data_IF_149700965622
#
_entry.id   IF_149700965622
#
_cell.length_a   1.000
_cell.length_b   1.000
_cell.length_c   1.000
_cell.angle_alpha   90.00
_cell.angle_beta   90.00
_cell.angle_gamma   90.00
#
_symmetry.space_group_name_H-M   'P 1'
#
loop_
_entity.id
_entity.type
_entity.pdbx_description
1 polymer ?
#
# COMPACT_ATOMS: atom_id res chain seq x y z
N UNK A 1 -5.25 -46.69 19.96
CA UNK A 1 -6.23 -45.44 19.65
C UNK A 1 -4.72 -44.16 19.65
N UNK A 2 -3.84 -44.00 18.30
CA UNK A 2 -2.88 -42.80 17.64
C UNK A 2 -3.39 -42.45 16.45
N UNK A 3 -4.87 -42.24 16.01
CA UNK A 3 -5.38 -41.43 15.20
C UNK A 3 -5.57 -40.13 14.88
N UNK A 4 -5.31 -38.64 15.30
CA UNK A 4 -6.02 -37.90 15.10
C UNK A 4 -4.67 -36.78 15.19
N UNK A 5 -3.69 -36.39 14.98
CA UNK A 5 -2.69 -35.48 15.00
C UNK A 5 -2.28 -35.25 13.38
N UNK A 6 -2.38 -36.01 12.83
CA UNK A 6 -1.84 -35.66 11.01
C UNK A 6 -2.80 -35.11 10.11
N UNK A 7 -4.12 -34.57 10.54
CA UNK A 7 -4.70 -34.19 9.80
C UNK A 7 -5.25 -32.48 9.82
N UNK A 8 -4.74 -31.97 10.99
CA UNK A 8 -4.35 -30.77 12.05
C UNK A 8 -2.94 -29.97 10.76
N UNK A 9 -1.62 -30.65 10.94
CA UNK A 9 -0.73 -30.51 10.13
C UNK A 9 -0.61 -30.23 8.80
N UNK A 10 -1.20 -31.13 8.22
CA UNK A 10 -2.11 -30.84 6.69
C UNK A 10 -2.23 -29.41 6.23
N UNK A 11 -3.26 -29.02 7.03
CA UNK A 11 -4.30 -27.75 7.20
C UNK A 11 -3.53 -26.54 7.27
N UNK A 12 -2.66 -26.56 8.25
CA UNK A 12 -1.98 -25.36 8.58
C UNK A 12 -0.33 -25.47 7.43
N UNK A 13 -0.13 -25.94 6.50
CA UNK A 13 0.76 -26.21 5.53
C UNK A 13 -0.08 -25.52 4.35
N UNK A 14 -1.17 -25.78 4.24
CA UNK A 14 -2.13 -25.75 3.21
C UNK A 14 -2.10 -23.80 3.19
N UNK A 15 -2.40 -23.62 4.42
CA UNK A 15 -3.04 -22.07 4.75
C UNK A 15 -1.08 -21.36 4.50
N UNK A 16 -0.31 -21.90 5.15
CA UNK A 16 1.32 -21.05 4.88
C UNK A 16 1.67 -20.90 3.17
N UNK A 17 0.94 -21.78 2.48
CA UNK A 17 1.36 -22.17 1.04
C UNK A 17 0.34 -21.00 0.11
N UNK A 18 -0.68 -20.80 0.66
CA UNK A 18 -1.56 -20.16 -0.29
C UNK A 18 -1.28 -18.44 0.04
N UNK A 19 -0.62 -18.27 1.23
CA UNK A 19 -0.05 -16.89 1.53
C UNK A 19 1.03 -16.42 0.83
N UNK A 20 1.97 -17.19 0.83
CA UNK A 20 3.22 -16.85 -0.51
C UNK A 20 3.30 -16.91 -2.32
N UNK A 21 1.50 -17.28 -2.38
CA UNK A 21 1.70 -17.53 -4.25
C UNK A 21 1.00 -16.32 -4.63
N UNK A 22 0.59 -15.08 -4.20
CA UNK A 22 0.08 -13.77 -4.61
C UNK A 22 0.48 -13.01 -4.73
N UNK A 23 1.55 -12.63 -4.55
CA UNK A 23 2.67 -11.13 -4.93
C UNK A 23 3.08 -11.09 -6.23
N UNK A 24 3.24 -11.50 -7.05
CA UNK A 24 3.57 -10.96 -8.66
C UNK A 24 4.37 -9.95 -8.07
N UNK A 25 5.63 -10.29 -8.19
CA UNK A 25 7.05 -9.44 -7.91
C UNK A 25 7.31 -8.39 -9.04
N UNK A 26 6.40 -7.36 -8.83
CA UNK A 26 6.29 -6.14 -9.60
C UNK A 26 7.24 -5.35 -8.82
N UNK A 27 8.71 -5.28 -9.08
CA UNK A 27 9.36 -3.64 -8.61
C UNK A 27 9.07 -2.52 -8.91
N UNK A 28 9.29 -1.69 -7.80
CA UNK A 28 9.00 -0.34 -8.24
C UNK A 28 10.93 0.54 -8.78
N UNK A 29 10.28 0.56 -9.55
CA UNK A 29 11.64 1.47 -9.81
C UNK A 29 11.67 2.76 -9.58
N UNK A 30 10.69 3.77 -9.78
CA UNK A 30 10.42 4.89 -9.21
C UNK A 30 8.84 5.39 -8.81
N UNK A 31 8.83 6.12 -7.77
CA UNK A 31 7.67 7.11 -7.81
C UNK A 31 7.54 8.21 -7.97
N UNK A 32 6.33 8.49 -8.88
CA UNK A 32 6.04 9.61 -9.11
C UNK A 32 4.77 10.26 -8.24
N UNK A 33 5.22 11.14 -7.72
CA UNK A 33 4.13 12.18 -6.94
C UNK A 33 4.06 13.53 -7.23
N UNK A 34 2.46 13.74 -7.21
CA UNK A 34 1.54 14.92 -7.57
C UNK A 34 1.03 15.00 -6.60
N UNK A 35 1.57 16.50 -6.27
CA UNK A 35 0.57 17.06 -5.14
C UNK A 35 -0.73 17.96 -5.94
N UNK A 36 -1.14 18.16 -7.20
CA UNK A 36 -1.65 18.91 -7.67
C UNK A 36 -1.12 20.65 -7.93
N UNK A 37 0.11 20.65 -7.30
CA UNK A 37 0.72 22.30 -6.86
C UNK A 37 2.47 21.92 -7.83
N UNK A 38 2.94 20.50 -7.01
CA UNK A 38 4.09 20.25 -7.39
C UNK A 38 4.12 18.56 -7.77
N UNK A 39 5.10 18.50 -8.95
CA UNK A 39 5.48 17.07 -9.20
C UNK A 39 6.77 16.77 -9.28
N UNK A 40 7.37 15.55 -8.44
CA UNK A 40 8.48 15.19 -8.44
C UNK A 40 8.74 13.78 -7.94
N UNK A 41 9.36 13.27 -8.61
CA UNK A 41 10.27 12.02 -8.46
C UNK A 41 11.11 11.54 -7.28
N UNK A 42 10.18 10.14 -7.04
CA UNK A 42 11.35 9.24 -5.89
C UNK A 42 12.00 8.15 -6.70
N UNK A 43 13.37 8.12 -6.57
CA UNK A 43 14.17 7.38 -7.08
C UNK A 43 15.46 7.05 -6.31
N UNK A 44 15.47 5.69 -6.37
CA UNK A 44 16.95 5.40 -5.32
C UNK A 44 16.32 4.26 -4.16
N UNK A 45 17.68 3.55 -4.15
CA UNK A 45 17.18 2.01 -3.53
C UNK A 45 16.73 2.60 -2.32
N UNK A 46 17.41 3.40 -1.48
CA UNK A 46 17.29 3.95 0.26
C UNK A 46 16.03 4.49 0.37
N UNK A 47 15.56 5.56 -0.10
CA UNK A 47 13.93 6.27 -0.62
C UNK A 47 13.22 5.24 -1.06
N UNK A 48 13.36 5.21 -2.08
CA UNK A 48 12.05 3.86 -2.24
C UNK A 48 11.69 2.97 -1.58
N UNK A 49 12.58 1.98 -0.65
CA UNK A 49 12.52 1.12 0.35
C UNK A 49 11.98 1.55 1.73
N UNK A 50 11.99 3.30 1.76
CA UNK A 50 11.51 3.61 3.07
C UNK A 50 9.88 4.12 2.99
N UNK A 51 9.78 4.37 1.45
CA UNK A 51 8.59 4.87 1.03
C UNK A 51 7.65 3.52 1.31
N UNK A 52 7.92 2.33 0.44
CA UNK A 52 7.32 1.21 0.02
C UNK A 52 7.79 0.63 1.82
N UNK A 53 8.19 1.04 2.60
CA UNK A 53 8.13 0.55 3.86
C UNK A 53 6.40 0.73 4.37
N UNK A 54 6.42 1.91 4.38
CA UNK A 54 5.12 2.90 4.60
C UNK A 54 3.87 1.93 3.97
N UNK A 55 4.18 1.43 2.94
CA UNK A 55 2.75 1.13 2.27
C UNK A 55 2.91 -0.55 2.26
N UNK A 56 3.94 -0.95 3.20
CA UNK A 56 3.93 -2.23 3.88
C UNK A 56 2.66 -1.99 4.93
N UNK A 57 2.08 -1.04 5.46
CA UNK A 57 1.46 -0.56 6.81
C UNK A 57 0.42 -0.43 6.68
N UNK A 58 -0.35 -0.61 5.54
CA UNK A 58 -1.48 -0.23 4.89
C UNK A 58 -2.78 -1.20 5.13
N UNK A 59 -3.28 -0.89 6.03
CA UNK A 59 -5.06 -1.55 6.15
C UNK A 59 -5.57 -1.63 5.42
N UNK A 60 -5.41 -2.82 4.42
CA UNK A 60 -6.69 -2.91 3.13
C UNK A 60 -8.40 -2.94 3.90
N UNK A 61 -9.28 -2.66 3.50
CA UNK A 61 -10.31 -3.10 3.94
C UNK A 61 -11.33 -2.88 3.00
N UNK A 62 -12.56 -3.33 3.26
CA UNK A 62 -13.50 -3.27 2.59
C UNK A 62 -14.03 -2.20 2.06
N UNK A 63 -14.38 -1.83 0.68
CA UNK A 63 -14.68 -0.84 -0.67
C UNK A 63 -15.37 0.28 0.24
N UNK A 64 -15.37 0.94 1.21
CA UNK A 64 -16.44 1.61 1.77
C UNK A 64 -15.59 2.91 2.02
N UNK A 65 -15.74 3.89 1.23
CA UNK A 65 -15.21 5.23 1.43
C UNK A 65 -15.53 5.94 2.85
N UNK A 66 -14.04 6.37 3.33
CA UNK A 66 -14.01 6.74 4.66
C UNK A 66 -15.26 8.28 4.66
N UNK A 67 -16.37 8.19 5.57
CA UNK A 67 -17.45 9.53 5.63
C UNK A 67 -16.55 10.45 6.56
N UNK A 68 -15.19 10.99 6.22
CA UNK A 68 -14.22 11.83 6.79
C UNK A 68 -14.09 13.15 5.73
N UNK A 69 -13.71 14.47 6.43
CA UNK A 69 -13.55 15.41 5.75
C UNK A 69 -12.43 14.96 5.53
N UNK A 70 -12.07 15.41 4.13
CA UNK A 70 -10.77 15.53 3.11
C UNK A 70 -9.78 16.84 2.84
N UNK A 71 -8.77 16.42 3.24
CA UNK A 71 -8.11 17.98 3.86
C UNK A 71 -7.01 18.10 1.95
N UNK A 72 -6.40 17.47 1.84
CA UNK A 72 -5.39 17.15 0.94
C UNK A 72 -5.44 15.79 -0.29
N UNK A 73 -5.42 16.18 -1.20
CA UNK A 73 -5.42 15.09 -2.50
C UNK A 73 -3.21 14.74 -2.96
N UNK A 74 -3.03 13.59 -2.96
CA UNK A 74 -1.53 13.14 -3.56
C UNK A 74 -2.20 12.12 -4.53
N UNK A 75 -1.29 12.17 -5.61
CA UNK A 75 -1.58 10.80 -6.59
C UNK A 75 0.13 10.16 -6.54
N UNK A 76 -0.05 9.17 -6.65
CA UNK A 76 1.45 8.47 -6.53
C UNK A 76 1.18 7.36 -7.13
N UNK A 77 2.11 7.85 -8.40
CA UNK A 77 2.33 6.44 -9.77
C UNK A 77 3.36 5.76 -9.19
N UNK A 78 3.03 4.25 -9.04
CA UNK A 78 4.22 3.55 -9.24
C UNK A 78 4.43 2.67 -10.19
N UNK A 79 5.59 3.15 -10.88
CA UNK A 79 6.20 2.83 -12.35
C UNK A 79 7.41 1.26 -11.52
N UNK A 80 7.27 0.74 -12.47
CA UNK A 80 7.18 -1.01 -12.67
C UNK A 80 8.41 -1.26 -13.16
N UNK A 81 9.86 -1.99 -12.76
CA UNK A 81 11.07 -1.91 -13.71
C UNK A 81 11.20 -3.18 -14.55
N UNK A 82 9.87 -4.05 -14.83
CA UNK A 82 9.76 -4.97 -16.04
C UNK A 82 8.10 -5.07 -16.84
N UNK A 83 7.18 -3.92 -16.26
CA UNK A 83 6.61 -3.41 -16.74
C UNK A 83 6.24 -2.02 -17.40
N UNK A 84 5.38 -2.30 -18.58
CA UNK A 84 5.03 -0.74 -19.15
C UNK A 84 3.81 -0.15 -18.45
N UNK A 85 3.42 -1.11 -17.32
CA UNK A 85 2.05 -0.37 -16.21
C UNK A 85 2.62 0.38 -15.20
N UNK A 86 1.93 1.33 -15.12
CA UNK A 86 1.80 2.10 -14.37
C UNK A 86 1.08 1.73 -13.44
N UNK A 87 1.01 2.11 -11.86
CA UNK A 87 -0.16 1.74 -10.66
C UNK A 87 -0.64 3.11 -10.35
N UNK A 88 -1.34 4.10 -10.23
CA UNK A 88 -1.73 5.48 -10.17
C UNK A 88 -2.49 5.19 -8.39
N UNK A 89 -2.10 5.71 -7.34
CA UNK A 89 -2.39 5.16 -5.91
C UNK A 89 -3.25 6.77 -6.04
N UNK A 90 -4.24 7.53 -5.46
CA UNK A 90 -4.71 8.47 -4.18
C UNK A 90 -4.74 8.31 -2.96
N UNK A 91 -3.79 9.54 -2.99
CA UNK A 91 -4.07 9.39 -1.13
C UNK A 91 -4.93 10.93 -1.05
N UNK A 92 -5.80 10.42 0.26
CA UNK A 92 -6.50 11.25 1.09
C UNK A 92 -6.02 11.47 2.70
N UNK A 93 -5.58 12.56 2.50
CA UNK A 93 -5.61 12.92 4.17
C UNK A 93 -6.49 13.72 5.15
N UNK A 94 -6.47 13.63 6.36
CA UNK A 94 -7.58 13.75 6.88
C UNK A 94 -6.69 14.78 8.33
N UNK A 95 -7.82 15.61 8.71
CA UNK A 95 -7.25 16.54 9.81
C UNK A 95 -7.09 16.11 11.19
N UNK A 96 -7.31 13.99 11.53
CA UNK A 96 -6.21 13.73 12.52
C UNK A 96 -5.45 13.17 12.14
N UNK A 97 -4.18 13.11 11.64
CA UNK A 97 -3.48 12.51 10.95
C UNK A 97 -3.41 11.60 10.01
N UNK A 98 -4.32 10.60 10.23
CA UNK A 98 -4.98 9.76 9.16
C UNK A 98 -5.11 9.58 7.64
N UNK A 99 -5.11 8.45 7.04
CA UNK A 99 -4.83 8.63 5.74
C UNK A 99 -5.38 7.49 4.54
N UNK A 100 -6.40 7.79 3.57
CA UNK A 100 -6.69 7.07 3.47
C UNK A 100 -6.51 7.07 1.66
N UNK A 101 -6.23 5.38 1.08
CA UNK A 101 -5.54 5.49 -0.34
C UNK A 101 -6.56 4.42 -1.01
N UNK A 102 -6.73 4.87 -2.14
CA UNK A 102 -7.40 4.07 -3.48
C UNK A 102 -6.39 3.84 -4.15
N UNK A 103 -6.57 2.36 -3.91
CA UNK A 103 -5.66 1.69 -4.69
C UNK A 103 -6.22 1.31 -6.84
N UNK A 104 -5.57 0.96 -7.68
CA UNK A 104 -6.24 0.98 -9.12
C UNK A 104 -6.04 -0.49 -9.30
N UNK A 105 -5.73 -0.95 -7.80
CA UNK A 105 -5.03 -2.49 -8.09
C UNK A 105 -6.35 -3.48 -7.85
N UNK A 106 -6.53 -4.00 -8.97
CA UNK A 106 -7.44 -5.43 -8.67
C UNK A 106 -7.78 -6.27 -7.86
N UNK A 107 -8.66 -5.52 -6.53
CA UNK A 107 -8.33 -6.54 -5.60
C UNK A 107 -7.66 -6.13 -4.37
N UNK A 108 -7.13 -4.67 -3.99
CA UNK A 108 -6.65 -4.20 -3.00
C UNK A 108 -7.44 -2.94 -2.64
N UNK A 109 -8.86 -2.14 -3.62
CA UNK A 109 -9.50 -0.88 -3.16
C UNK A 109 -9.49 -0.18 -2.22
N UNK A 110 -9.80 -0.01 -1.15
CA UNK A 110 -9.16 1.11 -0.38
C UNK A 110 -8.25 0.80 1.32
N UNK A 111 -7.75 0.97 0.78
CA UNK A 111 -6.73 0.86 2.53
C UNK A 111 -6.50 2.01 3.49
N UNK A 112 -5.76 2.18 4.46
CA UNK A 112 -5.63 3.36 5.50
C UNK A 112 -4.68 3.46 6.05
N UNK A 113 -4.26 3.74 6.18
CA UNK A 113 -2.82 4.80 7.64
C UNK A 113 -3.47 5.48 8.61
N UNK A 114 -3.15 4.55 9.64
CA UNK A 114 -3.38 5.26 10.92
C UNK A 114 -2.46 6.67 11.20
N UNK A 115 -2.78 7.16 12.21
CA UNK A 115 -2.62 8.78 12.54
C UNK A 115 -1.03 8.85 12.30
N UNK A 116 -0.21 7.63 13.01
CA UNK A 116 1.42 7.58 13.14
C UNK A 116 1.91 7.43 11.69
N UNK A 117 1.18 6.80 11.05
CA UNK A 117 1.70 6.44 9.56
C UNK A 117 1.33 7.82 8.58
N UNK A 118 0.19 8.22 8.31
CA UNK A 118 -0.30 9.15 8.05
C UNK A 118 0.29 10.05 7.80
N UNK A 119 0.75 10.64 9.58
CA UNK A 119 1.43 12.03 9.53
C UNK A 119 3.00 11.80 8.57
N UNK A 120 3.25 10.95 8.74
CA UNK A 120 4.83 10.21 8.77
C UNK A 120 4.78 10.30 6.89
N UNK A 121 3.78 9.89 6.53
CA UNK A 121 3.51 9.82 4.74
C UNK A 121 3.62 11.67 4.19
N UNK A 122 2.71 12.04 5.03
CA UNK A 122 2.53 13.33 4.77
C UNK A 122 3.65 14.40 4.30
N UNK A 123 4.70 14.34 5.77
CA UNK A 123 5.37 14.99 6.00
C UNK A 123 6.61 14.50 4.62
N UNK A 124 6.90 13.42 4.13
CA UNK A 124 7.49 12.58 3.39
C UNK A 124 6.71 13.50 2.04
N UNK A 125 5.82 13.48 1.42
CA UNK A 125 5.26 13.66 0.69
C UNK A 125 5.11 15.34 0.58
N UNK A 126 4.79 15.94 1.01
CA UNK A 126 4.87 17.56 1.65
C UNK A 126 5.40 18.56 2.01
N UNK A 127 6.53 18.16 2.83
CA UNK A 127 7.34 18.82 3.48
C UNK A 127 8.95 18.71 1.98
#
# INVERSE_FOLDING_TARGET
>A
MRLKWTWIALIVVVVLFAVTTMSSDEEVEEMIVDTGEEQYTISGEDSLERFLGYWGEIEWGDHTMPNMERTQDVTVTHVLSDSEEELDYVIWFHDDGSATIVSPKAGEGIGEWDEEFGMLVETELLD
#
